data_IF_265520600595
#
_entry.id   IF_265520600595
#
_cell.length_a   1.000
_cell.length_b   1.000
_cell.length_c   1.000
_cell.angle_alpha   90.00
_cell.angle_beta   90.00
_cell.angle_gamma   90.00
#
_symmetry.space_group_name_H-M   'P 1'
#
loop_
_entity.id
_entity.type
_entity.pdbx_description
1 polymer ?
#
# COMPACT_ATOMS: atom_id res chain seq x y z
N UNK A 1 21.45 4.66 15.12
CA UNK A 1 21.51 5.94 14.43
C UNK A 1 20.11 5.51 13.09
N UNK A 2 19.61 5.81 13.10
CA UNK A 2 17.91 5.64 12.37
C UNK A 2 18.88 5.32 10.86
N UNK A 3 18.10 4.48 9.87
CA UNK A 3 18.28 4.39 8.42
C UNK A 3 17.76 5.35 7.91
N UNK A 4 17.91 6.88 7.43
CA UNK A 4 17.87 7.96 6.83
C UNK A 4 17.77 7.56 5.37
N UNK A 5 17.23 6.01 5.29
CA UNK A 5 18.04 6.12 3.71
C UNK A 5 17.27 5.86 2.31
N UNK A 6 15.60 5.80 2.95
CA UNK A 6 14.42 5.26 2.17
C UNK A 6 13.23 6.37 1.33
N UNK A 7 13.30 7.43 1.91
CA UNK A 7 12.60 8.55 1.54
C UNK A 7 12.44 8.88 -0.02
N UNK A 8 13.88 9.61 -0.51
CA UNK A 8 13.50 9.79 -1.77
C UNK A 8 12.92 8.37 -2.79
N UNK A 9 13.72 7.23 -2.72
CA UNK A 9 13.47 6.18 -3.51
C UNK A 9 12.08 5.58 -3.39
N UNK A 10 11.52 5.77 -2.14
CA UNK A 10 9.57 5.43 -1.39
C UNK A 10 9.00 6.62 -2.29
N UNK A 11 9.24 7.68 -2.22
CA UNK A 11 8.71 8.84 -2.59
C UNK A 11 8.69 8.61 -4.07
N UNK A 12 9.28 8.21 -5.01
CA UNK A 12 9.53 7.92 -6.31
C UNK A 12 8.45 7.10 -6.66
N UNK A 13 8.66 5.53 -5.87
CA UNK A 13 7.87 4.21 -6.04
C UNK A 13 6.29 4.82 -5.90
N UNK A 14 5.89 5.34 -4.81
CA UNK A 14 4.73 5.96 -4.79
C UNK A 14 3.99 6.84 -5.75
N UNK A 15 4.77 7.61 -6.04
CA UNK A 15 4.75 8.68 -7.41
C UNK A 15 4.43 8.22 -8.72
N UNK A 16 5.00 6.73 -9.19
CA UNK A 16 4.88 5.99 -10.50
C UNK A 16 3.69 5.04 -9.80
N UNK A 17 3.67 4.21 -8.45
CA UNK A 17 2.16 3.64 -8.10
C UNK A 17 0.83 4.03 -8.47
N UNK A 18 0.92 5.64 -8.58
CA UNK A 18 -0.11 6.42 -8.79
C UNK A 18 -0.34 6.53 -9.97
N UNK A 19 0.67 6.67 -10.49
CA UNK A 19 0.47 7.02 -11.90
C UNK A 19 -0.02 6.01 -12.57
N UNK A 20 -0.33 4.81 -12.28
CA UNK A 20 0.35 2.88 -13.24
C UNK A 20 -1.06 3.03 -12.87
N UNK A 21 -2.10 3.22 -11.57
CA UNK A 21 -3.26 2.55 -11.69
C UNK A 21 -4.23 3.87 -10.97
N UNK A 22 -5.54 3.52 -11.48
CA UNK A 22 -6.42 4.24 -11.23
C UNK A 22 -7.43 4.39 -10.24
N UNK A 23 -8.04 5.14 -9.60
CA UNK A 23 -8.66 5.27 -8.32
C UNK A 23 -7.98 5.30 -6.94
N UNK A 24 -6.49 5.70 -6.77
CA UNK A 24 -5.54 5.46 -5.64
C UNK A 24 -6.30 6.35 -4.61
N UNK A 25 -5.96 5.56 -3.61
CA UNK A 25 -6.75 6.17 -2.22
C UNK A 25 -5.60 5.98 -1.18
N UNK A 26 -4.76 6.97 -0.21
CA UNK A 26 -3.96 6.54 -0.24
C UNK A 26 -4.49 6.44 2.16
N UNK A 27 -3.82 5.42 2.83
CA UNK A 27 -4.10 4.90 3.67
C UNK A 27 -3.12 5.01 4.60
N UNK A 28 -3.06 6.21 5.64
CA UNK A 28 -1.95 6.38 6.79
C UNK A 28 -2.46 5.57 7.82
N UNK A 29 -0.88 4.51 8.33
CA UNK A 29 -1.08 3.70 9.24
C UNK A 29 0.02 4.67 10.13
N UNK A 30 -0.67 4.92 11.93
CA UNK A 30 0.38 5.52 12.31
C UNK A 30 1.29 4.71 12.67
N UNK A 31 2.55 5.55 13.22
CA UNK A 31 3.30 4.96 13.75
C UNK A 31 3.06 4.11 15.30
N UNK A 32 3.61 3.08 15.31
CA UNK A 32 4.30 1.92 16.45
C UNK A 32 5.33 2.08 16.89
N UNK A 33 5.16 0.90 18.27
CA UNK A 33 6.53 0.32 18.74
C UNK A 33 7.76 0.20 17.37
N UNK A 34 6.99 -0.34 16.96
CA UNK A 34 8.36 -1.31 15.79
C UNK A 34 8.63 -0.78 14.76
N UNK A 35 7.16 0.31 13.93
CA UNK A 35 7.04 0.64 12.41
C UNK A 35 7.03 2.08 12.33
N UNK A 36 7.79 2.55 11.89
CA UNK A 36 7.80 4.45 11.59
C UNK A 36 6.10 4.25 10.85
N UNK A 37 5.35 5.52 10.88
CA UNK A 37 4.34 6.07 10.34
C UNK A 37 4.60 5.28 8.10
N UNK A 38 3.40 4.69 8.08
CA UNK A 38 3.39 3.88 7.39
C UNK A 38 1.93 3.94 5.99
N UNK A 39 2.52 4.30 4.76
CA UNK A 39 1.11 4.44 3.94
C UNK A 39 0.94 3.23 3.26
N UNK A 40 -0.58 2.79 2.97
CA UNK A 40 -0.74 1.72 1.92
C UNK A 40 -1.67 2.50 0.75
N UNK A 41 -1.24 2.55 -0.77
CA UNK A 41 -2.31 2.83 -1.30
C UNK A 41 -3.02 1.78 -1.55
N UNK A 42 -4.36 2.03 -2.16
CA UNK A 42 -5.45 1.24 -2.55
C UNK A 42 -6.11 1.93 -3.93
N UNK A 43 -5.36 1.01 -5.24
CA UNK A 43 -6.80 1.53 -6.05
C UNK A 43 -7.76 0.84 -6.24
N UNK A 44 -8.34 1.46 -7.75
CA UNK A 44 -9.88 1.29 -7.80
C UNK A 44 -10.10 -0.41 -7.54
N UNK A 45 -9.58 -1.06 -8.34
CA UNK A 45 -9.50 -2.69 -7.92
C UNK A 45 -9.18 -3.70 -6.87
N UNK A 46 -8.76 -2.84 -5.64
CA UNK A 46 -8.33 -3.15 -4.40
C UNK A 46 -7.09 -3.65 -4.64
N UNK A 47 -6.11 -3.53 -5.89
CA UNK A 47 -4.52 -4.16 -5.77
C UNK A 47 -4.10 -2.70 -4.75
N UNK A 48 -2.59 -3.17 -3.77
CA UNK A 48 -2.14 -2.53 -3.22
C UNK A 48 -1.09 -2.22 -2.85
N UNK A 49 -0.16 -1.33 -2.10
CA UNK A 49 1.49 -1.07 -1.77
C UNK A 49 1.11 -0.42 -0.91
N UNK A 50 2.58 -1.17 0.30
CA UNK A 50 2.80 -0.24 1.16
C UNK A 50 4.07 0.36 1.62
N UNK A 51 4.38 1.56 1.85
CA UNK A 51 5.51 2.00 2.47
C UNK A 51 5.96 2.90 3.42
N UNK A 52 7.07 2.48 3.84
CA UNK A 52 7.40 3.45 5.17
C UNK A 52 7.85 4.61 4.52
N UNK A 53 6.93 5.90 5.41
CA UNK A 53 7.09 7.32 5.10
C UNK A 53 7.66 8.07 6.01
N UNK A 54 6.94 7.74 7.27
CA UNK A 54 7.42 8.51 8.44
C UNK A 54 6.39 9.71 8.38
N UNK A 55 6.87 10.45 9.56
CA UNK A 55 5.96 11.79 10.05
C UNK A 55 5.64 12.73 9.01
N UNK A 56 6.93 13.04 8.21
CA UNK A 56 7.06 14.44 7.65
C UNK A 56 6.71 13.97 5.92
N UNK A 57 6.59 12.55 5.75
CA UNK A 57 5.95 12.04 4.31
C UNK A 57 4.39 11.92 4.56
N UNK A 58 3.87 11.38 5.54
CA UNK A 58 2.43 11.42 5.68
C UNK A 58 1.65 12.60 5.62
N UNK A 59 2.41 14.15 6.11
CA UNK A 59 1.87 15.57 6.31
C UNK A 59 1.77 16.16 4.69
N UNK A 60 2.69 15.36 3.79
CA UNK A 60 2.74 16.19 2.44
C UNK A 60 2.60 15.50 1.72
N UNK A 61 1.98 13.66 1.78
CA UNK A 61 1.11 12.96 0.88
C UNK A 61 0.32 13.18 -0.01
N UNK A 62 -1.02 13.38 0.18
CA UNK A 62 -1.76 13.88 -0.07
C UNK A 62 -1.66 15.10 -1.53
N UNK A 63 -0.84 16.73 -0.95
CA UNK A 63 -0.40 17.47 -2.03
C UNK A 63 0.70 16.95 -2.99
N UNK A 64 1.02 15.80 -2.42
CA UNK A 64 2.73 15.64 -3.37
C UNK A 64 2.34 14.77 -4.51
N UNK A 65 0.96 13.77 -4.50
CA UNK A 65 0.41 12.91 -5.09
C UNK A 65 -0.88 13.11 -5.49
N UNK A 66 -1.45 14.00 -4.94
CA UNK A 66 -2.77 14.76 -5.43
C UNK A 66 -3.84 13.69 -5.35
N UNK A 67 -3.93 12.70 -4.62
CA UNK A 67 -4.71 11.37 -4.21
C UNK A 67 -5.88 12.06 -2.79
N UNK A 68 -7.03 10.67 -2.52
CA UNK A 68 -7.67 11.23 -0.92
C UNK A 68 -6.60 10.58 -0.33
N UNK A 69 -6.04 10.79 0.98
CA UNK A 69 -5.69 10.03 1.81
C UNK A 69 -6.49 10.18 3.37
N UNK A 70 -6.58 8.93 4.26
CA UNK A 70 -7.08 8.84 5.27
C UNK A 70 -6.56 8.34 6.58
N UNK A 71 -6.84 8.13 7.36
CA UNK A 71 -6.28 7.62 9.10
C UNK A 71 -6.99 6.01 8.63
N UNK A 72 -6.22 5.24 8.45
CA UNK A 72 -6.33 3.82 8.65
C UNK A 72 -7.49 3.76 10.30
N UNK A 73 -7.20 4.36 11.34
CA UNK A 73 -8.27 3.99 12.37
C UNK A 73 -9.25 4.38 12.33
N UNK A 74 -9.64 5.31 11.54
CA UNK A 74 -11.14 6.19 11.74
C UNK A 74 -11.59 5.41 10.58
N UNK A 75 -10.82 5.37 9.27
CA UNK A 75 -11.93 4.43 7.79
C UNK A 75 -11.98 3.32 8.10
N UNK A 76 -10.88 2.39 8.55
CA UNK A 76 -10.37 1.37 8.27
C UNK A 76 -10.01 1.06 6.72
N UNK A 77 -9.67 -0.07 6.82
CA UNK A 77 -9.24 -0.24 5.26
C UNK A 77 -10.09 -0.37 4.40
N UNK A 78 -10.46 -0.34 3.12
CA UNK A 78 -11.30 -0.49 2.28
C UNK A 78 -11.71 -1.92 1.52
N UNK A 79 -12.76 -2.14 1.37
CA UNK A 79 -13.43 -3.67 0.97
C UNK A 79 -12.64 -3.85 -0.28
N UNK A 80 -12.37 -2.85 -1.09
CA UNK A 80 -11.62 -3.40 -2.37
C UNK A 80 -10.48 -4.21 -1.88
N UNK A 81 -9.52 -3.54 -0.92
CA UNK A 81 -8.44 -4.62 -1.08
C UNK A 81 -8.18 -6.00 -0.28
N UNK A 82 -9.44 -5.96 0.65
CA UNK A 82 -10.17 -7.62 1.30
C UNK A 82 -10.54 -8.45 0.10
N UNK A 83 -11.11 -7.97 -1.16
CA UNK A 83 -11.95 -8.68 -1.93
C UNK A 83 -10.36 -8.91 -2.85
N UNK A 84 -9.25 -8.02 -3.28
CA UNK A 84 -8.01 -8.18 -3.91
C UNK A 84 -7.78 -9.59 -3.06
N UNK A 85 -7.15 -9.88 -2.03
CA UNK A 85 -6.63 -10.52 -1.31
C UNK A 85 -6.70 -11.49 -1.13
N UNK A 86 -8.47 -11.68 -1.20
CA UNK A 86 -9.25 -13.15 -0.97
C UNK A 86 -8.84 -13.52 -2.58
N UNK A 87 -9.38 -13.13 -3.49
CA UNK A 87 -8.79 -13.12 -5.10
C UNK A 87 -7.48 -14.25 -5.28
N UNK A 88 -6.31 -13.09 -4.89
CA UNK A 88 -4.87 -13.52 -4.72
C UNK A 88 -4.74 -14.96 -3.97
N UNK A 89 -5.15 -15.08 -2.88
CA UNK A 89 -5.48 -15.97 -2.30
C UNK A 89 -5.85 -17.64 -2.75
N UNK A 90 -6.92 -17.77 -3.75
CA UNK A 90 -7.40 -18.70 -4.45
C UNK A 90 -6.44 -18.72 -6.03
N UNK A 91 -5.79 -18.14 -5.88
CA UNK A 91 -5.00 -17.73 -7.87
C UNK A 91 -3.83 -18.86 -7.12
N UNK A 92 -3.59 -18.08 -6.24
CA UNK A 92 -1.92 -18.71 -5.46
C UNK A 92 -2.29 -20.36 -4.85
N UNK A 93 -3.55 -20.26 -4.81
CA UNK A 93 -3.58 -21.84 -4.25
C UNK A 93 -3.80 -22.99 -5.59
N UNK A 94 -4.42 -22.41 -6.34
CA UNK A 94 -4.89 -23.07 -7.51
C UNK A 94 -3.38 -23.19 -8.31
N UNK A 95 -2.76 -22.17 -8.35
CA UNK A 95 -1.72 -22.23 -9.16
C UNK A 95 -0.08 -23.51 -8.51
N UNK A 96 -0.44 -23.14 -7.07
CA UNK A 96 0.48 -24.04 -6.64
C UNK A 96 -0.37 -26.05 -6.76
N UNK A 97 -1.40 -25.45 -6.77
CA UNK A 97 -2.03 -27.08 -7.12
C UNK A 97 -1.74 -27.77 -8.47
N UNK A 98 -1.61 -26.57 -9.35
CA UNK A 98 -1.15 -26.77 -10.69
C UNK A 98 0.16 -27.25 -11.07
N UNK A 99 1.31 -26.59 -10.53
CA UNK A 99 2.12 -26.66 -10.39
C UNK A 99 3.07 -28.30 -9.64
N UNK A 100 2.06 -28.54 -8.43
CA UNK A 100 2.43 -29.79 -7.79
C UNK A 100 1.68 -30.91 -8.92
N UNK A 101 0.62 -30.61 -9.68
CA UNK A 101 0.48 -32.14 -10.68
C UNK A 101 1.16 -32.53 -12.10
N UNK A 102 2.12 -30.94 -11.97
CA UNK A 102 2.76 -30.96 -13.35
C UNK A 102 3.73 -31.64 -12.45
N UNK A 103 4.39 -32.22 -11.56
CA UNK A 103 5.51 -32.71 -10.95
C UNK A 103 5.72 -34.39 -10.66
#
# INVERSE_FOLDING_TARGET
MKATRGYGNDARYLADWVRTHTGVEGFIEPKTTLTDVTVVLVAADGEWTRRVIGERGAQNLARDLGIPVYDVHKTGYPQRMRDYDARRRIERKRQIERDLEDL
#
